data_IF_638743169520
#
_entry.id   IF_638743169520
#
_cell.length_a   1.000
_cell.length_b   1.000
_cell.length_c   1.000
_cell.angle_alpha   90.00
_cell.angle_beta   90.00
_cell.angle_gamma   90.00
#
_symmetry.space_group_name_H-M   'P 1'
#
loop_
_entity.id
_entity.type
_entity.pdbx_description
1 polymer ?
#
# COMPACT_ATOMS: atom_id res chain seq x y z
N UNK A 1 -11.44 -3.98 5.36
CA UNK A 1 -11.07 -2.95 6.13
C UNK A 1 -10.03 -2.64 7.76
N UNK A 2 -8.99 -2.04 7.35
CA UNK A 2 -8.10 -1.82 8.40
C UNK A 2 -8.91 -1.27 9.79
N UNK A 3 -8.11 -2.19 11.41
CA UNK A 3 -8.21 -2.18 11.97
C UNK A 3 -8.20 -0.41 12.72
N UNK A 4 -7.20 0.40 12.24
CA UNK A 4 -6.73 1.83 12.48
C UNK A 4 -7.76 2.95 12.69
N UNK A 5 -9.30 2.06 12.42
CA UNK A 5 -10.45 3.09 13.12
C UNK A 5 -10.49 4.78 12.72
N UNK A 6 -9.93 5.31 11.75
CA UNK A 6 -9.64 6.75 11.23
C UNK A 6 -10.60 6.70 10.08
N UNK A 7 -11.41 7.97 10.53
CA UNK A 7 -12.50 8.17 9.45
C UNK A 7 -12.34 8.34 8.01
N UNK A 8 -12.56 7.51 7.33
CA UNK A 8 -12.38 7.13 5.57
C UNK A 8 -12.56 9.03 5.24
N UNK A 9 -13.39 9.67 5.69
CA UNK A 9 -14.11 10.99 4.49
C UNK A 9 -12.73 11.48 5.12
N UNK A 10 -12.84 11.85 6.41
CA UNK A 10 -11.58 12.89 6.62
C UNK A 10 -10.09 12.75 6.31
N UNK A 11 -9.94 11.33 6.15
CA UNK A 11 -8.67 10.60 5.18
C UNK A 11 -8.41 11.39 3.53
N UNK A 12 -9.54 10.92 2.98
CA UNK A 12 -9.72 11.49 1.36
C UNK A 12 -9.84 12.98 1.45
N UNK A 13 -10.57 13.65 2.49
CA UNK A 13 -10.33 15.17 2.34
C UNK A 13 -8.86 15.88 2.30
N UNK A 14 -8.04 15.29 3.82
CA UNK A 14 -6.67 15.74 3.76
C UNK A 14 -6.09 15.15 2.34
N UNK A 15 -5.95 13.76 2.11
CA UNK A 15 -5.37 13.18 0.62
C UNK A 15 -5.76 14.32 -0.54
N UNK A 16 -6.59 14.80 -0.40
CA UNK A 16 -7.28 15.55 -1.90
C UNK A 16 -6.47 17.46 -1.76
N UNK A 17 -6.74 17.55 -0.73
CA UNK A 17 -6.31 18.78 -0.42
C UNK A 17 -4.83 18.73 -0.27
N UNK A 18 -3.88 17.75 -0.07
CA UNK A 18 -2.36 17.19 -0.17
C UNK A 18 -2.25 17.13 -1.57
N UNK A 19 -2.53 16.56 -2.35
CA UNK A 19 -2.55 16.85 -3.55
C UNK A 19 -1.40 15.42 -3.59
N UNK A 20 -1.68 14.30 -3.19
CA UNK A 20 -1.66 12.88 -3.47
C UNK A 20 -0.93 12.48 -4.47
N UNK A 21 0.34 12.38 -4.90
CA UNK A 21 1.06 11.68 -6.07
C UNK A 21 0.73 9.89 -6.33
N UNK A 22 1.17 9.16 -5.23
CA UNK A 22 0.81 7.81 -4.83
C UNK A 22 -0.37 7.72 -3.83
N UNK A 23 -1.61 6.59 -4.61
CA UNK A 23 -2.85 5.84 -4.04
C UNK A 23 -1.94 4.71 -3.67
N UNK A 24 -2.02 4.24 -2.39
CA UNK A 24 -1.80 2.72 -1.89
C UNK A 24 -2.85 1.99 -1.35
N UNK A 25 -3.41 0.63 -2.03
CA UNK A 25 -4.35 0.08 -1.24
C UNK A 25 -3.71 -1.09 -0.53
N UNK A 26 -4.61 -1.33 0.60
CA UNK A 26 -3.82 -2.12 1.40
C UNK A 26 -4.12 -3.64 0.95
N UNK A 27 -4.00 -4.45 0.83
CA UNK A 27 -4.59 -6.00 1.02
C UNK A 27 -3.29 -6.93 1.53
N UNK A 28 -2.79 -6.69 2.57
CA UNK A 28 -1.43 -7.05 3.47
C UNK A 28 -2.02 -7.64 4.61
N UNK A 29 -2.37 -9.19 4.84
CA UNK A 29 -3.04 -9.35 6.15
C UNK A 29 -2.01 -10.14 6.63
N UNK A 30 -1.35 -8.99 7.92
CA UNK A 30 -0.32 -9.96 8.70
C UNK A 30 -0.51 -10.79 10.07
N UNK A 31 -1.91 -10.98 9.81
CA UNK A 31 -2.75 -11.65 10.94
C UNK A 31 -2.30 -13.26 10.48
N UNK A 32 -2.09 -14.32 10.95
CA UNK A 32 -2.66 -15.71 10.86
C UNK A 32 -3.73 -15.86 11.04
N UNK A 33 -4.37 -16.72 9.99
CA UNK A 33 -5.73 -17.44 9.71
C UNK A 33 -7.04 -16.34 9.08
N UNK A 34 -6.61 -14.77 9.25
CA UNK A 34 -7.40 -13.71 8.28
C UNK A 34 -6.90 -13.98 6.78
N UNK A 35 -8.16 -14.45 6.01
CA UNK A 35 -8.22 -13.87 4.74
C UNK A 35 -9.32 -13.39 4.01
N UNK A 36 -9.99 -12.14 4.88
CA UNK A 36 -10.83 -11.79 4.53
C UNK A 36 -10.09 -10.73 3.00
N UNK A 37 -9.09 -10.27 2.38
CA UNK A 37 -8.54 -9.44 1.69
C UNK A 37 -8.53 -10.35 0.44
N UNK A 38 -7.46 -11.34 0.94
CA UNK A 38 -7.66 -12.79 -0.30
C UNK A 38 -9.41 -12.74 -1.13
N UNK A 39 -10.24 -13.10 0.12
CA UNK A 39 -11.47 -13.49 -0.39
C UNK A 39 -12.15 -12.40 -1.21
N UNK A 40 -12.10 -10.94 -1.03
CA UNK A 40 -12.58 -9.71 -1.27
C UNK A 40 -11.79 -9.75 -2.85
N UNK A 41 -10.80 -10.14 -2.80
CA UNK A 41 -10.18 -9.79 -4.16
C UNK A 41 -10.41 -11.04 -4.82
N UNK A 42 -10.64 -12.57 -4.97
CA UNK A 42 -11.27 -13.40 -5.52
C UNK A 42 -12.86 -13.48 -6.12
N UNK A 43 -13.44 -12.75 -5.06
CA UNK A 43 -14.96 -12.72 -5.14
C UNK A 43 -15.50 -11.69 -5.65
N UNK A 44 -14.32 -10.17 -5.40
CA UNK A 44 -15.23 -9.39 -5.89
C UNK A 44 -14.53 -8.32 -6.59
N UNK A 45 -13.56 -8.67 -7.31
CA UNK A 45 -12.25 -8.31 -7.96
C UNK A 45 -12.60 -7.24 -8.38
N UNK A 46 -13.53 -7.37 -9.92
CA UNK A 46 -14.01 -6.08 -10.27
C UNK A 46 -14.46 -4.91 -9.93
N UNK A 47 -15.34 -4.87 -9.01
CA UNK A 47 -15.96 -4.23 -7.78
C UNK A 47 -14.83 -3.04 -7.04
N UNK A 48 -13.54 -3.85 -6.48
CA UNK A 48 -12.21 -3.87 -5.69
C UNK A 48 -11.55 -2.51 -6.70
N UNK A 49 -11.87 -3.17 -8.44
CA UNK A 49 -10.76 -2.83 -9.33
C UNK A 49 -11.52 -0.98 -9.59
N UNK A 50 -12.99 -1.58 -9.68
CA UNK A 50 -13.67 0.12 -10.42
C UNK A 50 -13.47 0.70 -8.55
N UNK A 51 -13.45 0.85 -7.44
CA UNK A 51 -13.32 1.73 -6.58
C UNK A 51 -11.94 2.22 -6.43
N UNK A 52 -10.69 1.35 -6.46
CA UNK A 52 -9.83 1.89 -7.06
C UNK A 52 -9.87 3.13 -7.73
N UNK A 53 -10.47 2.89 -8.99
CA UNK A 53 -10.39 3.42 -10.15
C UNK A 53 -10.84 5.05 -9.59
N UNK A 54 -12.35 5.06 -8.73
CA UNK A 54 -12.88 6.01 -8.38
C UNK A 54 -12.41 6.91 -7.30
N UNK A 55 -11.82 5.95 -6.48
CA UNK A 55 -10.23 6.78 -5.61
C UNK A 55 -9.24 7.79 -6.26
N UNK A 56 -8.66 6.86 -7.18
CA UNK A 56 -7.57 8.03 -8.03
C UNK A 56 -8.25 9.40 -8.68
N UNK A 57 -9.10 8.80 -9.47
CA UNK A 57 -9.65 9.74 -9.70
C UNK A 57 -10.06 11.13 -9.13
N UNK A 58 -10.83 10.46 -8.09
CA UNK A 58 -11.12 11.95 -6.91
C UNK A 58 -9.86 12.64 -6.08
N UNK A 59 -8.99 11.99 -6.12
CA UNK A 59 -7.21 12.15 -5.90
C UNK A 59 -6.63 12.99 -6.80
N UNK A 60 -7.13 12.72 -7.97
CA UNK A 60 -6.10 12.93 -8.62
C UNK A 60 -4.92 12.26 -8.62
N UNK A 61 -4.58 11.28 -8.40
CA UNK A 61 -3.65 10.63 -8.32
C UNK A 61 -3.14 10.15 -9.30
N UNK A 62 -1.88 9.70 -9.66
CA UNK A 62 -1.43 9.56 -11.15
C UNK A 62 -0.67 8.08 -11.25
N UNK A 63 -0.74 8.07 -9.94
CA UNK A 63 -0.18 6.22 -9.63
C UNK A 63 -1.23 5.34 -8.59
N UNK A 64 -1.24 4.31 -9.22
CA UNK A 64 -2.00 3.89 -7.88
C UNK A 64 -1.20 2.12 -7.90
N UNK A 65 -1.64 2.03 -7.20
CA UNK A 65 -0.80 0.68 -6.12
C UNK A 65 -1.66 -0.28 -5.31
N UNK A 66 -1.75 -1.66 -5.91
CA UNK A 66 -2.40 -2.40 -4.78
C UNK A 66 -1.06 -3.49 -4.26
N UNK A 67 -0.88 -3.40 -3.24
CA UNK A 67 -0.39 -3.93 -2.17
C UNK A 67 -0.77 -5.59 -1.51
N UNK A 68 -0.74 -6.37 -2.24
CA UNK A 68 -1.01 -7.67 -1.41
C UNK A 68 -0.33 -8.78 -0.64
N UNK A 69 -0.77 -9.36 -0.14
CA UNK A 69 -0.10 -10.22 0.87
C UNK A 69 0.66 -11.27 0.01
N UNK A 70 1.74 -12.01 0.27
CA UNK A 70 2.60 -12.50 -0.83
C UNK A 70 1.79 -13.96 -0.85
N UNK A 71 1.46 -14.39 0.19
CA UNK A 71 0.69 -15.80 0.68
C UNK A 71 -0.62 -15.49 -0.67
N UNK A 72 -1.23 -14.51 -0.64
CA UNK A 72 -2.87 -14.60 -1.72
C UNK A 72 -2.32 -15.07 -2.59
N UNK A 73 -3.42 -16.14 -3.46
CA UNK A 73 -2.97 -16.81 -4.79
C UNK A 73 -3.87 -15.82 -5.97
N UNK A 74 -4.23 -14.98 -5.37
CA UNK A 74 -4.75 -13.90 -6.68
C UNK A 74 -3.93 -13.30 -7.38
N UNK A 75 -3.89 -13.32 -8.55
CA UNK A 75 -3.33 -12.09 -9.49
C UNK A 75 -3.98 -11.33 -10.09
N UNK A 76 -3.71 -9.64 -10.03
CA UNK A 76 -5.10 -9.06 -10.81
C UNK A 76 -3.84 -8.08 -11.50
N UNK A 77 -4.08 -7.89 -12.89
CA UNK A 77 -3.28 -7.17 -13.33
C UNK A 77 -4.22 -6.37 -13.98
N UNK A 78 -3.98 -5.31 -14.27
CA UNK A 78 -5.00 -3.73 -14.99
C UNK A 78 -3.46 -2.74 -15.60
N UNK A 79 -3.79 -2.31 -16.79
CA UNK A 79 -3.14 -1.09 -17.19
C UNK A 79 -3.23 0.25 -16.22
N UNK A 80 -4.20 0.04 -15.46
CA UNK A 80 -4.22 1.82 -14.40
C UNK A 80 -3.83 1.51 -13.42
N UNK A 81 -3.43 0.43 -12.76
CA UNK A 81 -2.98 0.09 -11.78
C UNK A 81 -1.90 -0.87 -11.95
N UNK A 82 -0.34 -0.56 -10.81
CA UNK A 82 0.65 -1.59 -10.32
C UNK A 82 -0.33 -2.62 -9.46
N UNK A 83 0.21 -4.03 -9.40
CA UNK A 83 -0.24 -5.12 -8.02
C UNK A 83 1.16 -5.84 -7.53
N UNK A 84 1.51 -5.00 -6.60
CA UNK A 84 2.75 -5.63 -6.27
C UNK A 84 2.61 -6.76 -4.85
N UNK A 85 3.41 -8.00 -4.80
CA UNK A 85 3.19 -8.44 -3.53
C UNK A 85 4.61 -7.73 -2.55
N UNK A 86 4.02 -7.39 -1.17
CA UNK A 86 4.56 -7.28 -0.29
C UNK A 86 5.60 -7.87 0.41
N UNK A 87 7.03 -8.08 0.81
CA UNK A 87 7.78 -8.90 1.15
C UNK A 87 7.35 -9.13 2.76
N UNK A 88 7.13 -10.65 3.46
CA UNK A 88 7.04 -10.53 4.36
C UNK A 88 8.04 -10.16 5.88
N UNK A 89 7.73 -9.34 6.01
CA UNK A 89 8.70 -8.22 6.94
C UNK A 89 7.59 -7.59 7.18
N UNK A 90 7.57 -8.24 9.43
CA UNK A 90 6.89 -7.91 10.30
C UNK A 90 7.22 -6.26 10.98
N UNK A 91 6.34 -5.32 10.75
CA UNK A 91 4.57 -5.07 10.44
C UNK A 91 4.92 -4.86 8.96
N UNK A 92 4.53 -6.00 8.36
CA UNK A 92 4.27 -5.77 6.73
C UNK A 92 3.81 -4.51 6.16
N UNK A 93 1.94 -4.73 6.81
CA UNK A 93 0.60 -4.19 6.55
C UNK A 93 0.83 -3.03 7.44
N UNK A 94 2.08 -2.40 8.16
CA UNK A 94 2.13 -1.19 8.60
C UNK A 94 2.11 0.34 7.26
N UNK A 95 0.84 1.35 7.62
CA UNK A 95 1.15 2.63 6.60
C UNK A 95 2.52 2.86 6.18
N UNK A 96 3.92 3.30 7.35
CA UNK A 96 4.33 3.73 7.37
C UNK A 96 5.48 2.20 6.31
N UNK A 97 5.09 1.21 6.70
CA UNK A 97 6.42 -0.25 5.68
C UNK A 97 5.82 0.27 4.52
N UNK A 98 4.66 0.05 3.97
CA UNK A 98 3.94 0.06 3.10
C UNK A 98 4.34 1.12 1.91
N UNK A 99 4.18 2.52 2.49
CA UNK A 99 4.90 3.80 1.89
C UNK A 99 6.14 3.46 2.05
N UNK A 100 7.49 2.66 2.53
CA UNK A 100 8.48 2.60 2.07
C UNK A 100 8.79 1.57 1.26
N UNK A 101 8.42 0.78 0.90
CA UNK A 101 8.31 -0.47 -0.52
C UNK A 101 8.24 -0.03 -1.49
N UNK A 102 6.90 0.57 -1.27
CA UNK A 102 6.69 1.37 -2.55
C UNK A 102 6.66 2.77 -2.98
N UNK A 103 7.24 3.10 -2.48
CA UNK A 103 8.09 4.71 -2.92
C UNK A 103 9.75 4.28 -3.18
N UNK A 104 10.55 3.82 -1.50
CA UNK A 104 11.79 3.09 -1.98
C UNK A 104 12.12 4.24 -0.97
N UNK A 105 11.58 5.15 -0.23
CA UNK A 105 11.65 5.86 1.03
C UNK A 105 11.12 5.55 2.20
N UNK A 106 11.59 5.55 3.23
CA UNK A 106 10.90 5.57 4.89
C UNK A 106 10.88 6.81 4.97
N UNK A 107 9.65 6.48 5.62
CA UNK A 107 9.20 8.24 6.45
C UNK A 107 9.78 8.52 7.56
N UNK A 108 9.76 9.42 7.98
CA UNK A 108 10.84 9.98 9.26
C UNK A 108 9.84 9.95 10.26
N UNK A 109 10.92 9.39 11.34
CA UNK A 109 9.95 9.28 12.70
C UNK A 109 9.22 9.79 12.96
N UNK A 110 7.71 9.58 13.92
CA UNK A 110 6.35 10.60 14.24
C UNK A 110 5.55 11.23 12.65
N UNK A 111 6.18 11.13 11.44
CA UNK A 111 5.40 11.23 10.34
C UNK A 111 4.45 10.46 9.95
N UNK A 112 3.26 10.95 8.96
CA UNK A 112 2.30 10.48 8.70
C UNK A 112 2.21 10.41 7.03
N UNK A 113 1.57 9.84 6.25
CA UNK A 113 1.33 9.36 4.80
C UNK A 113 0.93 11.22 4.98
N UNK A 114 0.88 11.59 3.77
CA UNK A 114 0.02 12.66 2.89
C UNK A 114 0.69 13.99 3.86
N UNK A 115 2.31 14.11 4.27
CA UNK A 115 2.35 15.27 5.42
C UNK A 115 3.22 15.80 3.91
N UNK A 116 3.06 17.39 3.40
CA UNK A 116 3.77 18.25 2.95
C UNK A 116 5.58 18.04 2.47
N UNK A 117 6.10 18.46 1.57
CA UNK A 117 7.56 17.93 1.72
C UNK A 117 7.83 19.73 2.12
N UNK A 118 7.97 19.85 3.18
CA UNK A 118 9.10 20.90 3.79
C UNK A 118 10.64 20.21 3.46
N UNK A 119 11.56 21.06 2.52
CA UNK A 119 12.98 21.26 2.49
C UNK A 119 13.40 19.39 2.39
N UNK A 120 14.51 19.91 1.60
CA UNK A 120 15.38 19.12 0.75
C UNK A 120 16.01 17.76 1.66
N UNK A 121 15.91 17.59 2.30
CA UNK A 121 16.28 16.31 3.73
C UNK A 121 15.45 15.56 3.73
N UNK A 122 14.09 15.26 3.10
CA UNK A 122 12.63 14.63 3.55
C UNK A 122 12.70 12.82 3.20
N UNK A 123 14.26 12.45 2.47
CA UNK A 123 13.68 11.19 2.39
C UNK A 123 15.42 10.68 3.17
N UNK A 124 15.04 10.07 4.63
CA UNK A 124 15.76 9.56 5.06
C UNK A 124 16.50 8.34 4.80
N UNK A 125 17.16 8.40 3.65
CA UNK A 125 18.33 7.06 3.11
C UNK A 125 17.01 5.82 2.64
N UNK A 126 17.55 5.72 1.18
CA UNK A 126 16.99 4.27 0.25
C UNK A 126 17.46 3.35 0.84
N UNK A 127 16.10 2.61 0.77
CA UNK A 127 15.82 1.31 1.32
C UNK A 127 16.77 0.39 0.21
N UNK A 128 18.05 -0.22 1.43
CA UNK A 128 19.07 -0.75 0.58
C UNK A 128 18.36 -2.53 0.33
N UNK A 129 17.86 -2.81 -0.27
CA UNK A 129 17.07 -4.04 -0.53
C UNK A 129 18.20 -5.07 -1.05
N UNK A 130 18.26 -5.79 -0.36
CA UNK A 130 19.04 -7.14 -0.57
C UNK A 130 17.44 -8.22 -0.72
N UNK A 131 17.47 -8.99 -1.68
CA UNK A 131 16.51 -9.90 -1.65
C UNK A 131 17.48 -11.21 -0.90
N UNK A 132 16.26 -11.94 0.52
CA UNK A 132 16.44 -12.98 0.84
C UNK A 132 17.51 -14.39 -0.08
N UNK A 133 18.72 -14.75 0.27
CA UNK A 133 18.64 -15.62 -0.68
C UNK A 133 17.92 -17.35 -0.65
N UNK A 134 17.77 -17.87 -1.73
CA UNK A 134 16.94 -18.74 -1.84
C UNK A 134 17.20 -19.72 0.11
N UNK A 135 15.84 -19.90 0.81
CA UNK A 135 16.06 -21.27 1.45
C UNK A 135 16.47 -22.54 0.61
N UNK A 136 17.47 -22.97 0.44
CA UNK A 136 17.34 -24.64 0.14
C UNK A 136 16.54 -25.15 1.66
N UNK A 137 15.54 -25.92 0.61
CA UNK A 137 14.62 -26.43 1.73
C UNK A 137 15.36 -27.95 1.72
N UNK A 138 15.62 -28.83 2.04
CA UNK A 138 16.14 -30.18 2.40
C UNK A 138 15.28 -31.11 1.83
#
# INVERSE_FOLDING_TARGET
>A
MGGGGYPTHEKLARARAASVHTLIINAVECEPWVTADEVLLNECRERVVSGMRILATLLGAPRVVLAIDPRHAVDITAPDFECIRVPPRFPAGSERQLVAIVTGHALGAGRRPMTPASSSSMWQRPLRYTPPLPRAFP
#
